data_IF_027886712635
#
_entry.id   IF_027886712635
#
_cell.length_a   1.000
_cell.length_b   1.000
_cell.length_c   1.000
_cell.angle_alpha   90.00
_cell.angle_beta   90.00
_cell.angle_gamma   90.00
#
_symmetry.space_group_name_H-M   'P 1'
#
loop_
_entity.id
_entity.type
_entity.pdbx_description
1 polymer ?
#
# COMPACT_ATOMS: atom_id res chain seq x y z
N UNK A 1 -13.62 2.13 0.24
CA UNK A 1 -13.73 3.45 -0.19
C UNK A 1 -14.22 3.50 -1.74
N UNK A 2 -14.97 4.11 -2.46
CA UNK A 2 -15.27 3.79 -3.81
C UNK A 2 -14.54 5.01 -4.40
N UNK A 3 -13.14 4.12 -4.37
CA UNK A 3 -12.32 5.49 -6.22
C UNK A 3 -12.51 4.40 -7.45
N UNK A 4 -11.79 5.03 -8.67
CA UNK A 4 -11.60 4.58 -9.97
C UNK A 4 -10.76 3.61 -10.10
N UNK A 5 -11.26 2.36 -10.82
CA UNK A 5 -10.65 1.29 -11.15
C UNK A 5 -10.34 1.64 -12.44
N UNK A 6 -8.80 1.42 -12.70
CA UNK A 6 -8.62 1.45 -14.32
C UNK A 6 -8.20 -0.07 -14.66
N UNK A 7 -8.67 -0.18 -15.72
CA UNK A 7 -7.81 -1.56 -16.60
C UNK A 7 -7.54 -1.60 -17.87
N UNK A 8 -6.43 -2.29 -17.82
CA UNK A 8 -5.77 -2.43 -19.00
C UNK A 8 -5.22 -3.85 -19.79
N UNK A 9 -4.68 -4.18 -20.50
CA UNK A 9 -4.65 -5.78 -20.76
C UNK A 9 -3.90 -6.73 -19.74
N UNK A 10 -2.74 -5.70 -19.16
CA UNK A 10 -2.17 -6.54 -18.39
C UNK A 10 -2.32 -6.59 -16.40
N UNK A 11 -2.91 -4.82 -16.43
CA UNK A 11 -3.00 -4.51 -14.81
C UNK A 11 -4.24 -3.81 -14.51
N UNK A 12 -4.48 -3.98 -13.51
CA UNK A 12 -5.77 -3.18 -12.98
C UNK A 12 -4.47 -2.56 -11.78
N UNK A 13 -5.30 -0.74 -12.03
CA UNK A 13 -5.15 0.04 -11.07
C UNK A 13 -6.34 0.02 -10.22
N UNK A 14 -6.34 -0.31 -8.68
CA UNK A 14 -7.75 0.04 -8.11
C UNK A 14 -6.77 1.04 -6.85
N UNK A 15 -8.37 1.61 -5.81
CA UNK A 15 -7.79 2.07 -4.66
C UNK A 15 -7.06 0.87 -3.31
N UNK A 16 -6.36 1.51 -2.77
CA UNK A 16 -5.67 0.73 -1.93
C UNK A 16 -6.74 -0.18 -0.91
N UNK A 17 -6.47 -1.55 -0.61
CA UNK A 17 -7.55 -2.08 0.34
C UNK A 17 -6.73 -2.86 1.80
N UNK A 18 -7.60 -3.08 2.28
CA UNK A 18 -6.86 -3.97 3.42
C UNK A 18 -5.44 -5.07 3.09
N UNK A 19 -6.25 -6.05 2.54
CA UNK A 19 -5.53 -6.87 1.26
C UNK A 19 -4.38 -7.23 1.13
N UNK A 20 -4.06 -5.18 0.25
CA UNK A 20 -2.82 -5.10 -0.17
C UNK A 20 -1.83 -5.35 0.74
N UNK A 21 -1.81 -4.75 2.31
CA UNK A 21 -0.80 -5.15 3.23
C UNK A 21 0.43 -5.63 3.15
N UNK A 22 -0.13 -7.11 3.55
CA UNK A 22 1.21 -8.51 3.03
C UNK A 22 2.02 -7.94 2.21
N UNK A 23 1.60 -7.65 0.76
CA UNK A 23 2.27 -7.44 -0.14
C UNK A 23 3.11 -6.28 -0.43
N UNK A 24 2.80 -5.37 0.36
CA UNK A 24 2.93 -4.11 0.36
C UNK A 24 4.02 -4.08 1.45
N UNK A 25 4.14 -4.84 3.05
CA UNK A 25 5.36 -4.96 3.75
C UNK A 25 6.20 -5.52 3.09
N UNK A 26 6.29 -6.30 2.15
CA UNK A 26 7.09 -7.11 1.45
C UNK A 26 8.22 -6.37 0.50
N UNK A 27 7.08 -5.70 -0.14
CA UNK A 27 7.91 -4.50 -0.64
C UNK A 27 8.63 -3.34 -0.38
N UNK A 28 7.82 -3.28 0.57
CA UNK A 28 8.64 -1.98 1.87
C UNK A 28 9.78 -2.55 2.85
N UNK A 29 10.32 -3.88 2.59
CA UNK A 29 11.15 -4.68 3.03
C UNK A 29 12.28 -4.99 1.90
N UNK A 30 11.89 -4.68 1.10
CA UNK A 30 13.11 -4.90 -0.32
C UNK A 30 13.90 -3.47 -0.42
N UNK A 31 15.41 -3.84 -0.36
CA UNK A 31 16.18 -2.79 -0.22
C UNK A 31 16.12 -2.23 -1.88
N UNK A 32 16.18 -2.62 -2.71
CA UNK A 32 15.94 -2.05 -4.35
C UNK A 32 14.93 -1.63 -4.21
N UNK A 33 13.49 -1.97 -3.96
CA UNK A 33 11.93 -1.33 -4.11
C UNK A 33 12.01 -0.18 -3.45
N UNK A 34 13.09 -0.21 -2.30
CA UNK A 34 12.28 1.27 -1.38
C UNK A 34 13.82 1.77 -1.42
N UNK A 35 14.88 2.08 -2.32
CA UNK A 35 15.62 2.82 -2.26
C UNK A 35 16.04 4.07 -2.31
N UNK A 36 14.28 4.32 -3.07
CA UNK A 36 14.11 5.94 -3.15
C UNK A 36 13.20 6.61 -2.68
N UNK A 37 12.70 6.14 -1.71
CA UNK A 37 10.88 5.84 -0.73
C UNK A 37 11.56 6.43 0.53
N UNK A 38 12.66 6.34 1.14
CA UNK A 38 13.21 6.44 2.28
C UNK A 38 13.62 5.10 3.17
N UNK A 39 14.14 4.29 2.13
CA UNK A 39 14.84 2.77 2.36
C UNK A 39 13.97 1.69 3.49
N UNK A 40 14.16 0.65 3.30
CA UNK A 40 13.87 -0.25 4.06
C UNK A 40 13.15 0.02 5.49
N UNK A 41 11.84 -0.66 5.33
CA UNK A 41 11.33 -0.77 6.51
C UNK A 41 10.51 -1.79 7.44
N UNK A 42 10.24 -1.70 8.58
CA UNK A 42 10.01 -2.75 9.47
C UNK A 42 8.27 -2.59 8.85
N UNK A 43 7.69 -3.53 9.40
CA UNK A 43 5.94 -3.76 8.93
C UNK A 43 5.29 -2.86 9.15
N UNK A 44 5.36 -2.90 10.96
CA UNK A 44 4.94 -1.46 11.83
C UNK A 44 4.95 -0.09 10.81
N UNK A 45 5.86 -0.16 10.59
CA UNK A 45 6.29 1.25 10.17
C UNK A 45 5.25 1.58 8.33
N UNK A 46 5.50 0.39 7.68
CA UNK A 46 4.44 0.24 6.44
C UNK A 46 3.42 0.43 6.65
N UNK A 47 2.60 -0.57 7.77
CA UNK A 47 1.33 0.06 7.78
C UNK A 47 0.79 0.98 8.64
N UNK A 48 1.75 2.17 8.86
CA UNK A 48 1.57 3.38 9.28
C UNK A 48 1.80 4.40 7.82
N UNK A 49 2.61 3.67 6.96
CA UNK A 49 2.75 4.37 5.18
C UNK A 49 1.15 4.33 4.91
N UNK A 50 0.60 2.92 5.15
CA UNK A 50 -0.67 2.76 4.31
C UNK A 50 -1.85 3.29 4.73
N UNK A 51 -2.02 3.83 6.18
CA UNK A 51 -2.80 3.95 6.96
C UNK A 51 -2.92 5.73 6.41
N UNK A 52 -1.95 6.27 6.28
CA UNK A 52 -1.60 7.72 5.85
C UNK A 52 -1.79 7.61 4.42
N UNK A 53 -1.49 7.01 3.31
CA UNK A 53 -2.08 6.96 2.05
C UNK A 53 -3.20 6.73 1.54
N UNK A 54 -3.86 5.62 1.97
CA UNK A 54 -5.10 5.31 1.91
C UNK A 54 -6.01 5.52 2.71
N UNK A 55 -6.17 6.00 4.03
CA UNK A 55 -6.45 6.86 4.65
C UNK A 55 -6.78 5.85 5.64
N UNK A 56 -6.63 5.78 6.57
CA UNK A 56 -7.13 4.63 8.14
C UNK A 56 -8.43 4.78 8.11
N UNK A 57 -9.81 5.49 8.21
CA UNK A 57 -11.05 5.30 8.53
C UNK A 57 -11.54 5.02 7.51
N UNK A 58 -10.78 5.14 5.96
CA UNK A 58 -11.86 4.42 4.71
C UNK A 58 -11.17 2.92 4.94
N UNK A 59 -10.02 2.42 5.22
CA UNK A 59 -9.63 1.00 5.32
C UNK A 59 -9.98 0.43 6.48
N UNK A 60 -10.18 0.91 7.57
CA UNK A 60 -11.21 0.40 8.91
C UNK A 60 -12.18 0.59 9.65
N UNK A 61 -12.83 1.74 9.53
CA UNK A 61 -13.99 1.94 9.07
C UNK A 61 -14.08 2.54 11.12
N UNK A 62 -12.94 3.03 11.74
CA UNK A 62 -13.13 3.21 13.06
C UNK A 62 -11.53 4.88 13.38
#
# INVERSE_FOLDING_TARGET
>A
MTGPVLQTARLTLRPTTMEDFPRWAEMMADPEASRFIGGVQPASSAWRGVMTMAGAWALTGI
#
